data_IF_489753017608
#
_entry.id   IF_489753017608
#
_cell.length_a   1.000
_cell.length_b   1.000
_cell.length_c   1.000
_cell.angle_alpha   90.00
_cell.angle_beta   90.00
_cell.angle_gamma   90.00
#
_symmetry.space_group_name_H-M   'P 1'
#
loop_
_entity.id
_entity.type
_entity.pdbx_description
1 polymer ?
#
# COMPACT_ATOMS: atom_id res chain seq x y z
N UNK A 1 -27.54 10.94 -37.15
CA UNK A 1 -29.14 11.22 -37.44
C UNK A 1 -29.46 9.93 -37.09
N UNK A 2 -29.64 9.30 -35.54
CA UNK A 2 -29.92 9.67 -34.35
C UNK A 2 -29.37 10.17 -33.31
N UNK A 3 -29.24 11.49 -32.42
CA UNK A 3 -28.48 11.81 -31.19
C UNK A 3 -29.61 11.79 -29.77
N UNK A 4 -29.53 12.02 -28.85
CA UNK A 4 -29.60 12.60 -27.61
C UNK A 4 -29.15 11.05 -27.09
N UNK A 5 -29.02 11.80 -25.59
CA UNK A 5 -29.20 12.15 -24.65
C UNK A 5 -28.06 12.55 -23.61
N UNK A 6 -27.06 13.85 -23.10
CA UNK A 6 -26.18 13.75 -22.04
C UNK A 6 -27.29 14.47 -21.16
N UNK A 7 -27.23 13.43 -20.45
CA UNK A 7 -28.50 14.32 -19.08
C UNK A 7 -27.87 14.80 -18.24
N UNK A 8 -28.10 15.82 -17.44
CA UNK A 8 -27.68 17.07 -16.88
C UNK A 8 -27.41 15.90 -15.12
N UNK A 9 -26.25 16.08 -14.55
CA UNK A 9 -25.58 15.31 -13.32
C UNK A 9 -25.20 14.94 -12.99
N UNK A 10 -23.81 14.77 -13.92
CA UNK A 10 -22.55 14.17 -14.10
C UNK A 10 -21.46 14.96 -12.75
N UNK A 11 -22.31 15.01 -11.66
CA UNK A 11 -20.97 14.82 -10.80
C UNK A 11 -20.01 14.52 -10.78
N UNK A 12 -18.60 15.14 -10.56
CA UNK A 12 -17.16 13.71 -11.49
C UNK A 12 -17.12 12.86 -10.35
N UNK A 13 -17.23 11.35 -10.86
CA UNK A 13 -17.22 10.58 -10.29
C UNK A 13 -16.33 10.80 -8.66
N UNK A 14 -16.70 10.07 -7.55
CA UNK A 14 -15.88 10.46 -6.28
C UNK A 14 -14.51 9.27 -7.00
N UNK A 15 -13.48 10.28 -6.25
CA UNK A 15 -12.14 9.10 -6.57
C UNK A 15 -12.50 7.40 -5.96
N UNK A 16 -13.67 6.69 -5.24
CA UNK A 16 -14.00 5.50 -5.06
C UNK A 16 -15.07 5.28 -6.40
N UNK A 17 -15.75 5.90 -6.74
CA UNK A 17 -16.63 5.68 -7.64
C UNK A 17 -16.10 5.48 -9.31
N UNK A 18 -15.11 5.80 -9.78
CA UNK A 18 -13.88 6.00 -10.71
C UNK A 18 -13.24 4.21 -11.00
N UNK A 19 -13.27 3.95 -10.25
CA UNK A 19 -12.47 2.48 -9.97
C UNK A 19 -13.38 1.17 -9.47
N UNK A 20 -14.50 1.33 -9.91
CA UNK A 20 -15.38 0.02 -9.44
C UNK A 20 -15.05 -0.83 -11.17
N UNK A 21 -15.05 -2.01 -10.98
CA UNK A 21 -14.86 -3.01 -12.20
C UNK A 21 -13.85 -2.48 -13.16
N UNK A 22 -12.84 -2.42 -12.20
CA UNK A 22 -11.69 -1.98 -13.36
C UNK A 22 -10.42 -2.44 -11.99
N UNK A 23 -9.28 -2.92 -13.11
CA UNK A 23 -7.90 -3.59 -12.40
C UNK A 23 -6.86 -2.47 -12.23
N UNK A 24 -5.93 -2.39 -11.55
CA UNK A 24 -5.04 -1.06 -11.26
C UNK A 24 -3.94 -1.98 -11.00
N UNK A 25 -3.40 -1.30 -12.23
CA UNK A 25 -1.74 -1.84 -12.29
C UNK A 25 -1.17 -0.68 -12.35
N UNK A 26 0.14 -1.00 -11.23
CA UNK A 26 1.14 0.17 -10.82
C UNK A 26 2.71 -0.28 -11.62
N UNK A 27 2.88 0.74 -12.71
CA UNK A 27 4.04 0.84 -13.56
C UNK A 27 4.94 2.31 -13.38
N UNK A 28 6.09 1.89 -13.73
CA UNK A 28 7.09 3.39 -14.41
C UNK A 28 8.17 2.81 -13.12
N UNK A 29 9.42 4.36 -12.76
CA UNK A 29 10.81 4.10 -12.19
C UNK A 29 10.50 4.09 -10.68
N UNK A 30 9.61 4.31 -10.40
CA UNK A 30 9.25 4.55 -8.63
C UNK A 30 8.91 3.37 -8.30
N UNK A 31 8.80 2.45 -9.09
CA UNK A 31 8.77 0.96 -8.74
C UNK A 31 10.56 0.13 -8.11
N UNK A 32 10.87 0.56 -8.52
CA UNK A 32 12.45 0.26 -8.53
C UNK A 32 12.92 0.69 -6.92
N UNK A 33 12.38 1.29 -6.47
CA UNK A 33 12.34 1.86 -5.01
C UNK A 33 11.85 0.69 -4.08
N UNK A 34 10.97 -0.02 -4.44
CA UNK A 34 9.67 -0.84 -3.55
C UNK A 34 10.49 -2.36 -3.01
N UNK A 35 10.34 -2.53 -2.11
CA UNK A 35 10.33 -4.12 -2.23
C UNK A 35 9.11 -4.49 -2.58
N UNK A 36 8.88 -6.22 -2.55
CA UNK A 36 8.13 -6.94 -3.31
C UNK A 36 6.71 -6.98 -1.89
N UNK A 37 7.61 -6.64 -0.87
CA UNK A 37 6.53 -6.21 0.46
C UNK A 37 5.98 -5.40 0.56
N UNK A 38 6.57 -3.70 0.01
CA UNK A 38 6.31 -2.96 -0.08
C UNK A 38 5.02 -3.02 -0.53
N UNK A 39 5.37 -3.75 -2.08
CA UNK A 39 4.38 -3.71 -3.07
C UNK A 39 2.93 -4.24 -2.89
N UNK A 40 3.12 -5.26 -1.96
CA UNK A 40 2.19 -6.17 -0.99
C UNK A 40 0.92 -5.19 -0.36
N UNK A 41 2.04 -4.45 0.67
CA UNK A 41 1.11 -3.35 1.11
C UNK A 41 0.55 -2.30 0.67
N UNK A 42 0.36 -2.11 -0.47
CA UNK A 42 0.32 -0.73 -1.51
C UNK A 42 -1.14 -1.60 -2.46
N UNK A 43 -0.81 -3.33 -2.94
CA UNK A 43 -1.76 -3.72 -3.21
C UNK A 43 -3.03 -3.92 -3.06
N UNK A 44 -2.86 -4.32 -1.23
CA UNK A 44 -3.87 -4.33 0.02
C UNK A 44 -4.43 -3.16 -0.38
N UNK A 45 -4.42 -2.32 -0.23
CA UNK A 45 -4.88 -1.40 0.17
C UNK A 45 -5.67 -0.78 -1.12
N UNK A 46 -5.48 -1.23 -2.10
CA UNK A 46 -6.09 -1.31 -3.39
C UNK A 46 -7.93 -1.92 -3.19
N UNK A 47 -7.75 -2.38 -2.79
CA UNK A 47 -9.35 -2.99 -2.16
C UNK A 47 -10.12 -1.97 -1.92
N UNK A 48 -9.64 -1.09 -0.88
CA UNK A 48 -10.51 -0.17 -0.40
C UNK A 48 -10.82 0.81 -1.02
N UNK A 49 -9.86 0.93 -2.52
CA UNK A 49 -10.17 1.86 -3.57
C UNK A 49 -11.31 1.58 -4.33
N UNK A 50 -12.36 0.63 -4.05
CA UNK A 50 -13.14 -0.31 -5.01
C UNK A 50 -12.82 -0.78 -6.09
N UNK A 51 -11.08 -0.85 -6.16
CA UNK A 51 -10.70 -1.76 -7.69
C UNK A 51 -11.15 -3.07 -7.50
N UNK A 52 -11.27 -4.21 -8.89
CA UNK A 52 -11.75 -5.35 -8.82
C UNK A 52 -10.56 -5.98 -8.13
N UNK A 53 -9.28 -5.65 -8.44
CA UNK A 53 -8.09 -6.19 -8.01
C UNK A 53 -6.97 -4.92 -8.50
N UNK A 54 -5.84 -5.13 -7.68
CA UNK A 54 -4.32 -4.38 -8.39
C UNK A 54 -3.18 -5.20 -8.31
N UNK A 55 -2.26 -5.05 -9.50
CA UNK A 55 -1.21 -5.70 -9.49
C UNK A 55 -0.05 -4.81 -10.12
N UNK A 56 0.95 -5.59 -9.45
CA UNK A 56 2.16 -5.08 -9.85
C UNK A 56 2.91 -5.76 -10.77
N UNK A 57 3.83 -5.41 -11.77
CA UNK A 57 5.21 -6.39 -12.65
C UNK A 57 5.52 -7.52 -11.87
N UNK A 58 6.18 -9.12 -11.87
CA UNK A 58 6.76 -9.54 -11.84
C UNK A 58 8.07 -9.40 -12.03
N UNK A 59 8.68 -8.62 -11.14
CA UNK A 59 10.17 -8.35 -11.63
C UNK A 59 11.15 -9.28 -10.70
N UNK A 60 12.43 -8.25 -10.87
CA UNK A 60 13.13 -8.70 -9.83
C UNK A 60 13.15 -8.74 -8.22
N UNK A 61 12.17 -7.42 -8.16
CA UNK A 61 12.46 -7.27 -6.45
C UNK A 61 11.01 -8.42 -6.15
N UNK A 62 10.43 -8.93 -7.29
CA UNK A 62 9.38 -10.06 -6.96
C UNK A 62 10.31 -11.47 -6.96
N UNK A 63 11.28 -11.70 -7.80
CA UNK A 63 12.54 -12.72 -7.74
C UNK A 63 13.36 -12.74 -6.81
N UNK A 64 13.58 -11.50 -6.41
CA UNK A 64 14.26 -11.71 -5.07
C UNK A 64 13.45 -12.37 -3.29
N UNK A 65 12.55 -11.91 -3.82
CA UNK A 65 11.72 -12.35 -2.49
C UNK A 65 11.30 -13.57 -2.73
N UNK A 66 10.61 -14.28 -3.84
CA UNK A 66 10.49 -15.66 -4.24
C UNK A 66 12.40 -16.47 -3.27
N UNK A 67 13.56 -15.96 -4.27
CA UNK A 67 14.72 -16.47 -4.03
C UNK A 67 14.45 -16.33 -2.24
N UNK A 68 14.53 -15.24 -1.69
CA UNK A 68 14.45 -15.36 -0.04
C UNK A 68 13.43 -16.17 0.09
N UNK A 69 12.76 -17.13 0.02
CA UNK A 69 11.65 -18.47 0.30
C UNK A 69 12.38 -19.48 -0.37
N UNK A 70 13.13 -19.18 -0.98
CA UNK A 70 13.22 -20.65 -1.45
C UNK A 70 13.05 -21.15 -2.32
N UNK A 71 12.30 -20.51 -2.95
CA UNK A 71 11.45 -20.65 -4.41
C UNK A 71 11.62 -19.95 -6.00
N UNK A 72 12.98 -19.60 -6.02
CA UNK A 72 13.19 -18.60 -6.85
C UNK A 72 12.98 -19.61 -8.32
N UNK A 73 13.18 -20.74 -8.79
CA UNK A 73 12.44 -21.53 -9.86
C UNK A 73 11.47 -21.75 -10.28
N UNK A 74 10.54 -21.37 -9.46
CA UNK A 74 9.07 -20.87 -10.03
C UNK A 74 8.76 -19.02 -10.22
N UNK A 75 9.83 -18.91 -10.24
CA UNK A 75 9.84 -17.08 -10.71
C UNK A 75 9.67 -17.05 -12.07
N UNK A 76 8.54 -16.16 -12.97
CA UNK A 76 8.44 -15.99 -14.28
C UNK A 76 8.32 -14.64 -14.40
N UNK A 77 8.85 -13.70 -15.26
CA UNK A 77 8.96 -12.39 -15.33
C UNK A 77 7.66 -12.11 -16.10
N UNK A 78 6.97 -11.21 -15.62
CA UNK A 78 4.95 -10.83 -16.12
C UNK A 78 5.40 -9.19 -15.87
N UNK A 79 5.62 -8.32 -17.19
CA UNK A 79 5.18 -7.40 -17.32
C UNK A 79 4.31 -6.90 -18.19
N UNK A 80 4.05 -5.60 -18.17
CA UNK A 80 3.24 -5.26 -19.87
C UNK A 80 3.35 -5.35 -20.68
N UNK A 81 2.64 -4.99 -21.66
CA UNK A 81 2.85 -5.44 -23.29
C UNK A 81 4.06 -3.77 -23.59
N UNK A 82 4.88 -3.31 -24.29
CA UNK A 82 5.02 -2.09 -25.18
C UNK A 82 3.81 -1.40 -25.62
N UNK A 83 3.50 -0.31 -25.14
CA UNK A 83 2.11 0.47 -25.38
C UNK A 83 0.98 0.14 -25.12
N UNK A 84 0.94 -0.89 -24.16
CA UNK A 84 -0.23 -1.36 -23.22
C UNK A 84 -0.69 -0.24 -23.23
N UNK A 85 -2.20 0.43 -23.53
CA UNK A 85 -3.25 1.19 -23.38
C UNK A 85 -3.67 1.12 -21.87
N UNK A 86 -4.03 2.26 -20.99
CA UNK A 86 -5.09 1.81 -19.95
C UNK A 86 -5.91 3.57 -20.38
N UNK A 87 -7.19 3.02 -20.17
CA UNK A 87 -8.32 3.51 -19.85
C UNK A 87 -8.25 4.68 -18.80
N UNK A 88 -7.72 4.65 -18.04
CA UNK A 88 -7.07 5.94 -17.23
C UNK A 88 -5.84 5.82 -16.92
N UNK A 89 -5.16 6.71 -16.76
CA UNK A 89 -3.65 6.57 -16.57
C UNK A 89 -3.31 8.00 -15.38
N UNK A 90 -2.50 7.66 -14.66
CA UNK A 90 -2.58 8.90 -13.21
C UNK A 90 -1.37 8.44 -13.33
N UNK A 91 -0.51 9.53 -12.73
CA UNK A 91 1.16 9.65 -12.60
C UNK A 91 0.83 10.00 -11.08
N UNK A 92 1.76 9.23 -10.26
CA UNK A 92 1.86 9.35 -8.83
C UNK A 92 3.90 10.34 -8.72
N UNK A 93 4.07 11.26 -8.40
CA UNK A 93 5.76 11.57 -7.80
C UNK A 93 5.94 11.18 -6.86
N UNK A 94 6.43 10.52 -6.49
CA UNK A 94 7.08 9.81 -5.05
C UNK A 94 7.53 10.47 -4.54
N UNK A 95 8.72 11.58 -5.01
CA UNK A 95 9.22 12.09 -4.40
C UNK A 95 8.56 13.50 -3.47
N UNK A 96 7.05 13.95 -3.90
CA UNK A 96 6.03 14.89 -3.39
C UNK A 96 5.74 14.03 -2.32
N UNK A 97 5.91 12.81 -1.97
CA UNK A 97 5.02 11.90 -0.69
C UNK A 97 5.76 12.39 0.29
N UNK A 98 5.05 12.82 1.42
CA UNK A 98 5.52 12.88 3.32
C UNK A 98 4.81 11.34 3.93
N UNK A 99 5.50 11.69 5.34
CA UNK A 99 4.50 10.26 6.07
C UNK A 99 3.19 11.51 5.80
N UNK A 100 2.13 10.31 6.13
CA UNK A 100 0.60 10.58 6.24
C UNK A 100 0.12 9.42 6.93
N UNK A 101 -1.01 10.06 8.14
CA UNK A 101 -2.26 9.37 8.73
C UNK A 101 -3.33 9.47 8.63
N UNK A 102 -4.24 8.62 8.30
CA UNK A 102 -5.87 8.38 8.56
C UNK A 102 -6.27 8.72 9.70
N UNK A 103 -6.84 9.66 10.15
CA UNK A 103 -7.44 10.03 11.31
C UNK A 103 -8.81 8.88 11.18
N UNK A 104 -9.22 9.11 12.54
CA UNK A 104 -10.27 8.13 12.97
C UNK A 104 -12.01 8.60 12.23
N UNK A 105 -12.67 7.68 12.00
CA UNK A 105 -14.29 7.58 11.18
C UNK A 105 -13.92 7.45 9.99
N UNK A 106 -12.51 7.46 8.88
CA UNK A 106 -12.99 7.24 8.11
C UNK A 106 -11.29 6.86 7.28
N UNK A 107 -10.92 5.49 6.27
CA UNK A 107 -9.63 5.27 6.00
C UNK A 107 -9.57 6.66 4.83
N UNK A 108 -10.13 7.60 4.03
CA UNK A 108 -9.82 8.35 3.70
C UNK A 108 -9.66 9.48 3.96
N UNK A 109 -9.89 9.88 5.25
CA UNK A 109 -9.40 11.17 5.98
C UNK A 109 -7.83 11.53 6.51
N UNK A 110 -7.29 11.76 5.74
CA UNK A 110 -6.07 10.96 5.48
C UNK A 110 -5.18 12.68 5.70
N UNK A 111 -3.99 13.04 6.23
CA UNK A 111 -3.60 13.91 6.48
C UNK A 111 -1.97 13.86 7.04
N UNK A 112 -1.32 14.61 6.50
CA UNK A 112 0.19 14.73 6.88
C UNK A 112 0.43 14.48 8.29
N UNK A 113 1.53 13.42 8.74
CA UNK A 113 1.50 13.79 9.99
C UNK A 113 2.34 14.22 10.97
N UNK A 114 2.64 15.97 10.29
CA UNK A 114 3.10 16.95 11.43
C UNK A 114 1.78 17.68 11.68
N UNK A 115 0.66 17.53 11.01
CA UNK A 115 -0.54 18.18 11.35
C UNK A 115 -1.41 17.72 12.43
N UNK A 116 -0.72 16.63 13.31
CA UNK A 116 -0.91 15.65 14.08
C UNK A 116 0.05 15.27 15.56
N UNK A 117 0.90 15.49 15.02
CA UNK A 117 2.12 15.44 15.86
C UNK A 117 2.17 16.50 17.38
N UNK A 118 2.25 15.63 18.24
CA UNK A 118 2.11 15.85 19.86
C UNK A 118 0.52 15.79 20.57
N UNK A 119 -0.07 14.86 19.64
CA UNK A 119 -1.29 14.21 19.95
C UNK A 119 -1.10 13.11 20.88
N UNK A 120 -1.64 13.12 22.55
CA UNK A 120 -1.79 11.67 22.87
C UNK A 120 -2.21 10.21 22.05
N UNK A 121 -1.04 9.35 22.41
CA UNK A 121 -1.15 8.31 21.81
C UNK A 121 -1.45 6.94 23.40
N UNK A 122 -2.43 6.78 23.23
CA UNK A 122 -2.73 5.12 24.59
C UNK A 122 -2.44 4.04 24.09
N UNK A 123 -2.44 3.73 22.85
CA UNK A 123 -1.76 2.69 22.21
C UNK A 123 -1.40 2.28 20.85
N UNK A 124 -0.16 1.46 20.67
CA UNK A 124 0.46 1.62 19.62
C UNK A 124 0.35 0.12 19.12
N UNK A 125 -0.47 -0.15 17.83
CA UNK A 125 -0.49 -1.34 17.00
C UNK A 125 0.16 -1.79 16.11
N UNK A 126 1.31 -2.81 15.92
CA UNK A 126 2.21 -2.64 14.47
C UNK A 126 1.88 -4.44 14.03
N UNK A 127 1.34 -3.87 12.60
CA UNK A 127 1.26 -5.59 12.42
C UNK A 127 0.17 -5.66 11.98
N UNK A 128 -0.45 -6.24 10.62
CA UNK A 128 -1.69 -6.25 9.93
C UNK A 128 -1.42 -7.43 8.93
N UNK A 129 -2.45 -8.02 8.56
CA UNK A 129 -2.50 -8.26 7.34
C UNK A 129 -2.31 -7.31 6.52
N UNK A 130 -2.61 -5.86 6.20
CA UNK A 130 -2.71 -4.71 5.30
C UNK A 130 -0.66 -4.37 5.60
N UNK A 131 -0.17 -4.57 6.84
CA UNK A 131 1.55 -4.70 6.87
C UNK A 131 1.80 -5.63 7.64
N UNK A 132 2.01 -6.51 7.11
CA UNK A 132 2.84 -8.25 8.04
C UNK A 132 3.98 -8.08 8.85
N UNK A 133 4.78 -6.60 8.73
CA UNK A 133 5.56 -6.32 9.85
C UNK A 133 7.37 -7.16 9.10
N UNK A 134 7.42 -7.37 7.97
CA UNK A 134 8.66 -8.17 7.69
C UNK A 134 9.36 -7.17 7.52
N UNK A 135 9.14 -6.26 6.69
CA UNK A 135 9.56 -4.86 6.84
C UNK A 135 9.80 -3.81 7.95
N UNK A 136 9.37 -4.36 8.87
CA UNK A 136 9.08 -3.41 10.24
C UNK A 136 10.53 -4.08 10.88
N UNK A 137 10.08 -5.48 10.79
CA UNK A 137 11.56 -6.35 11.91
C UNK A 137 12.76 -6.76 11.31
N UNK A 138 12.66 -5.93 10.26
CA UNK A 138 14.13 -6.05 9.70
C UNK A 138 14.87 -4.31 9.54
N UNK A 139 13.90 -3.42 10.29
CA UNK A 139 14.59 -2.01 10.88
C UNK A 139 13.22 -1.39 11.86
N UNK A 140 13.75 -1.70 13.30
CA UNK A 140 12.63 -1.38 14.06
C UNK A 140 12.98 0.06 14.05
N UNK A 141 11.59 0.97 14.42
CA UNK A 141 11.73 1.96 14.03
C UNK A 141 12.39 3.03 15.66
N UNK A 142 12.87 4.11 15.05
CA UNK A 142 14.02 4.65 15.95
C UNK A 142 13.20 5.01 17.32
N UNK A 143 11.58 5.26 17.64
CA UNK A 143 11.13 5.57 18.39
C UNK A 143 10.87 4.00 19.07
N UNK A 144 10.63 3.32 18.81
CA UNK A 144 10.72 2.15 19.66
C UNK A 144 12.41 2.12 20.73
N UNK A 145 13.52 2.22 20.39
CA UNK A 145 14.58 2.63 20.93
C UNK A 145 14.32 3.87 21.82
N UNK A 146 13.90 5.14 21.50
CA UNK A 146 13.87 6.19 22.87
C UNK A 146 12.54 5.79 23.62
N UNK A 147 11.36 5.01 23.34
CA UNK A 147 10.03 4.59 23.92
C UNK A 147 10.64 4.31 25.58
N UNK A 148 11.33 3.98 25.70
CA UNK A 148 12.08 3.63 27.27
C UNK A 148 12.76 5.06 28.05
N UNK A 149 12.46 6.14 27.24
CA UNK A 149 12.82 7.32 27.93
C UNK A 149 11.62 8.12 28.28
N UNK A 150 10.90 8.30 27.57
CA UNK A 150 8.98 8.62 28.02
C UNK A 150 8.50 8.05 28.65
N UNK A 151 7.92 8.47 29.69
CA UNK A 151 6.67 7.32 31.15
C UNK A 151 5.55 8.67 30.25
N UNK A 152 5.00 7.65 29.01
CA UNK A 152 3.78 7.10 28.23
C UNK A 152 3.31 5.43 28.61
N UNK A 153 2.32 5.46 28.77
CA UNK A 153 1.64 4.62 29.43
C UNK A 153 1.48 4.01 28.09
N UNK A 154 1.85 4.10 26.80
CA UNK A 154 1.22 3.18 25.49
C UNK A 154 1.76 1.93 25.48
N UNK A 155 0.78 1.23 25.36
CA UNK A 155 0.79 -0.71 25.22
C UNK A 155 1.17 -0.43 23.86
N UNK A 156 2.07 -1.08 23.43
CA UNK A 156 2.63 -1.76 21.96
C UNK A 156 2.55 -3.20 22.11
N UNK A 157 1.59 -3.69 20.71
CA UNK A 157 1.42 -5.01 20.33
C UNK A 157 2.23 -5.33 19.22
N UNK A 158 3.02 -6.24 18.76
CA UNK A 158 3.45 -6.71 18.06
C UNK A 158 3.27 -7.30 17.22
N UNK A 159 2.44 -8.00 16.44
CA UNK A 159 1.70 -9.40 15.73
C UNK A 159 2.35 -10.05 13.96
N UNK A 160 3.48 -10.58 14.56
CA UNK A 160 4.05 -11.11 13.62
C UNK A 160 3.51 -12.58 13.13
N UNK A 161 2.88 -12.76 11.44
CA UNK A 161 2.90 -14.01 11.25
C UNK A 161 3.79 -14.49 10.28
N UNK A 162 3.50 -15.82 10.35
CA UNK A 162 4.57 -17.24 9.64
C UNK A 162 5.61 -18.01 10.76
N UNK A 163 4.84 -18.02 11.87
CA UNK A 163 5.38 -19.68 12.18
C UNK A 163 5.45 -20.40 11.41
N UNK A 164 6.37 -21.31 10.47
CA UNK A 164 6.07 -22.76 10.27
C UNK A 164 5.64 -23.62 11.48
N UNK A 165 4.93 -24.55 11.33
CA UNK A 165 4.53 -25.40 11.86
C UNK A 165 5.54 -26.19 12.10
N UNK A 166 5.75 -27.11 12.84
CA UNK A 166 6.39 -28.37 13.18
C UNK A 166 5.80 -29.37 12.41
N UNK A 167 6.72 -30.17 11.78
CA UNK A 167 6.40 -31.30 10.86
C UNK A 167 6.92 -32.55 11.56
#
# INVERSE_FOLDING_TARGET
MFGEGRHLGDAAPTRRQGRVNRIIEYHGPGLASLTAMDRHVIANMGAELGATTTVFPSDQAVRDFMRAEGREDAWVELVADDGAGYDIDESIDLSKIEPLIARPSSPGNVVPVRDVAGEDVAQVVIGSSANPGSAISRSPPRWSRDARRHRTSASTSTRPRGRSWPT
#
